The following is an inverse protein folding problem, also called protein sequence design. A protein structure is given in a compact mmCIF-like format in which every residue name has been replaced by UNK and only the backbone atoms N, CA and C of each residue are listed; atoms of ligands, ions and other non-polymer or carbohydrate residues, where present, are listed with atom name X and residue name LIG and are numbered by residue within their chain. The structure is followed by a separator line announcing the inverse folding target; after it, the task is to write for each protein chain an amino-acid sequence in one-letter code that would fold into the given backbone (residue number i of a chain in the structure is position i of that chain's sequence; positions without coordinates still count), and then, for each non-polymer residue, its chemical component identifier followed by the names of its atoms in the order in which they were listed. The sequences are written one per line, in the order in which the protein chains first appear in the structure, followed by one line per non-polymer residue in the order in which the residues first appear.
data_IF_682957576974
#
_entry.id   IF_682957576974
#
_cell.length_a   1.000
_cell.length_b   1.000
_cell.length_c   1.000
_cell.angle_alpha   90.00
_cell.angle_beta   90.00
_cell.angle_gamma   90.00
#
_symmetry.space_group_name_H-M   'P 1'
#
loop_
_entity.id
_entity.type
_entity.pdbx_description
1 polymer ?
#
# COMPACT_ATOMS: atom_id res chain seq x y z
N UNK A 1 4.79 23.25 -0.44
CA UNK A 1 4.09 23.42 -1.32
C UNK A 1 5.25 23.91 -2.44
N UNK A 2 6.34 24.93 -2.41
CA UNK A 2 6.88 24.88 -3.63
C UNK A 2 7.85 23.71 -4.21
N UNK A 3 8.50 22.55 -3.68
CA UNK A 3 9.11 21.74 -4.01
C UNK A 3 8.35 20.51 -4.61
N UNK A 4 6.20 20.86 -4.62
CA UNK A 4 5.20 19.64 -5.50
C UNK A 4 5.25 20.43 -6.61
N UNK A 5 5.39 21.93 -6.85
CA UNK A 5 5.24 22.47 -7.94
C UNK A 5 6.20 22.23 -8.89
N UNK A 6 7.61 22.55 -8.32
CA UNK A 6 8.80 22.12 -9.13
C UNK A 6 8.58 20.62 -9.82
N UNK A 7 8.57 19.82 -9.05
CA UNK A 7 8.95 18.19 -9.05
C UNK A 7 7.26 17.96 -10.09
N UNK A 8 6.19 18.69 -10.17
CA UNK A 8 5.18 18.54 -11.61
C UNK A 8 5.36 18.92 -13.10
N UNK A 9 6.01 19.12 -13.10
CA UNK A 9 7.04 19.61 -14.18
C UNK A 9 7.15 17.68 -15.17
N UNK A 10 7.80 16.75 -14.49
CA UNK A 10 7.55 15.52 -14.76
C UNK A 10 6.23 14.60 -13.95
N UNK A 11 5.31 14.13 -14.53
CA UNK A 11 4.20 13.25 -14.34
C UNK A 11 4.97 11.74 -13.63
N UNK A 12 5.83 10.95 -13.93
CA UNK A 12 6.09 10.43 -13.66
C UNK A 12 6.95 10.27 -12.08
N UNK A 13 7.73 11.08 -12.24
CA UNK A 13 8.61 11.65 -10.83
C UNK A 13 7.29 12.04 -9.61
N UNK A 14 6.66 13.04 -10.42
CA UNK A 14 5.62 14.07 -9.39
C UNK A 14 4.51 12.33 -8.57
N UNK A 15 4.42 11.38 -9.57
CA UNK A 15 3.45 10.49 -9.50
C UNK A 15 3.84 9.01 -8.38
N UNK A 16 5.47 9.25 -8.70
CA UNK A 16 6.51 8.19 -7.64
C UNK A 16 6.65 8.85 -6.10
N UNK A 17 6.85 9.90 -6.40
CA UNK A 17 6.79 10.88 -4.92
C UNK A 17 5.74 10.89 -4.12
N UNK A 18 5.23 11.60 -4.92
CA UNK A 18 3.49 11.39 -4.29
C UNK A 18 3.01 10.00 -3.55
N UNK A 19 2.94 8.43 -4.06
CA UNK A 19 2.91 7.60 -3.79
C UNK A 19 4.06 7.46 -2.50
N UNK A 20 5.29 7.57 -2.58
CA UNK A 20 6.01 7.06 -1.55
C UNK A 20 6.14 8.09 -0.34
N UNK A 21 6.38 9.74 -0.39
CA UNK A 21 6.20 10.12 0.31
C UNK A 21 4.67 10.28 1.01
N UNK A 22 3.53 11.02 0.33
CA UNK A 22 2.12 11.61 0.38
C UNK A 22 1.04 10.13 0.93
N UNK A 23 1.39 9.56 0.33
CA UNK A 23 0.82 8.84 0.67
C UNK A 23 1.29 7.16 1.60
N UNK A 24 2.22 6.38 1.53
CA UNK A 24 2.92 5.62 2.71
C UNK A 24 3.37 5.87 3.52
N UNK A 25 4.45 6.96 3.34
CA UNK A 25 5.41 7.75 4.24
C UNK A 25 3.90 8.81 5.36
N UNK A 26 3.27 9.32 5.06
CA UNK A 26 2.42 9.95 5.56
C UNK A 26 1.92 9.48 6.43
N UNK A 27 0.95 7.94 5.53
CA UNK A 27 -0.03 7.08 6.42
C UNK A 27 0.66 6.68 8.06
N UNK A 28 2.10 6.01 7.67
CA UNK A 28 2.82 5.31 8.72
C UNK A 28 3.07 7.12 10.09
N UNK A 29 3.25 8.18 9.37
CA UNK A 29 3.69 8.93 10.30
C UNK A 29 2.43 9.36 10.56
N UNK A 30 1.23 9.49 10.61
CA UNK A 30 0.26 10.17 11.22
C UNK A 30 -0.42 8.86 12.07
N UNK A 31 -0.54 7.67 11.69
CA UNK A 31 -1.82 6.51 12.23
C UNK A 31 -0.59 5.27 12.96
N UNK A 32 1.15 5.14 12.39
CA UNK A 32 2.07 4.11 12.57
C UNK A 32 2.11 4.46 14.38
N UNK A 33 2.58 3.54 15.00
CA UNK A 33 2.70 3.01 15.88
C UNK A 33 4.04 3.53 16.43
N UNK A 34 4.78 4.12 17.40
CA UNK A 34 6.20 4.42 18.00
C UNK A 34 7.18 3.93 17.34
N UNK A 35 6.98 2.30 17.44
CA UNK A 35 7.95 1.25 17.00
C UNK A 35 8.01 0.80 15.54
N UNK A 36 6.97 1.09 15.02
CA UNK A 36 6.67 1.45 13.22
C UNK A 36 7.08 2.30 12.75
N UNK A 37 6.68 3.69 13.07
CA UNK A 37 7.41 4.96 12.89
C UNK A 37 8.57 4.75 13.09
N UNK A 38 9.58 4.64 13.91
CA UNK A 38 11.04 4.36 14.35
C UNK A 38 11.34 3.68 13.45
N UNK A 39 10.90 2.65 13.04
CA UNK A 39 11.71 1.51 11.88
C UNK A 39 11.76 1.98 10.18
N UNK A 40 10.16 2.31 9.96
CA UNK A 40 9.54 2.90 8.70
C UNK A 40 10.31 3.83 8.47
N UNK A 41 10.28 4.55 9.02
CA UNK A 41 10.01 6.28 8.43
C UNK A 41 11.61 6.83 8.23
N UNK A 42 12.83 6.51 8.81
CA UNK A 42 14.02 7.09 8.91
C UNK A 42 14.42 6.21 7.19
N UNK A 43 13.70 4.77 6.96
CA UNK A 43 14.49 4.10 5.56
C UNK A 43 13.95 5.02 4.25
N UNK A 44 12.14 5.32 5.24
CA UNK A 44 11.63 5.82 3.87
C UNK A 44 12.12 7.33 3.61
N UNK A 45 12.53 8.23 4.65
CA UNK A 45 12.93 9.30 4.18
C UNK A 45 14.48 9.18 3.72
N UNK A 46 15.36 8.34 3.44
CA UNK A 46 16.60 8.11 3.02
C UNK A 46 16.09 7.57 1.51
N UNK A 47 15.47 7.45 1.33
CA UNK A 47 15.42 6.31 0.00
C UNK A 47 15.82 5.00 -0.21
N UNK A 48 16.13 4.19 1.35
CA UNK A 48 16.41 2.65 1.24
C UNK A 48 15.30 2.17 1.20
N UNK A 49 13.97 2.71 1.32
CA UNK A 49 12.89 1.87 1.46
C UNK A 49 12.04 2.56 0.27
N UNK A 50 11.30 2.19 -0.68
CA UNK A 50 10.35 2.54 -1.98
C UNK A 50 8.72 2.36 -1.28
N UNK A 51 7.96 3.27 -1.05
CA UNK A 51 6.87 3.33 -0.36
C UNK A 51 5.77 2.92 -1.65
N UNK A 52 4.91 1.87 -1.50
CA UNK A 52 3.95 1.50 -2.57
C UNK A 52 2.42 1.77 -1.65
N UNK A 53 1.00 2.21 -2.05
CA UNK A 53 0.04 2.71 -1.81
C UNK A 53 -1.01 1.43 -2.18
N UNK A 54 -1.81 0.88 -1.56
CA UNK A 54 -2.74 -0.40 -2.03
C UNK A 54 -4.11 -0.33 -1.54
N UNK A 55 -4.44 0.62 -1.67
CA UNK A 55 -6.53 0.97 -1.84
C UNK A 55 -6.93 0.38 -2.63
N UNK A 56 -6.77 1.02 -4.37
CA UNK A 56 -7.77 0.59 -5.18
C UNK A 56 -8.18 -0.97 -5.61
N UNK A 57 -9.31 -1.04 -5.89
CA UNK A 57 -9.49 -2.46 -6.67
C UNK A 57 -10.10 -2.43 -7.86
N UNK A 58 -10.33 -3.62 -8.48
CA UNK A 58 -10.63 -3.38 -10.41
C UNK A 58 -12.58 -2.95 -9.82
N UNK A 59 -12.67 -3.50 -8.79
CA UNK A 59 -14.45 -3.38 -7.88
C UNK A 59 -14.77 -2.23 -7.94
N UNK A 60 -13.59 -1.29 -6.70
CA UNK A 60 -13.99 -0.60 -5.87
C UNK A 60 -12.56 0.44 -6.10
N UNK A 61 -13.09 1.77 -7.46
CA UNK A 61 -12.10 2.81 -7.03
C UNK A 61 -12.29 4.09 -6.04
N UNK A 62 -13.63 4.75 -6.47
CA UNK A 62 -13.83 5.55 -5.95
C UNK A 62 -14.99 4.82 -4.05
N UNK A 63 -15.55 4.21 -4.13
CA UNK A 63 -16.01 3.62 -3.68
C UNK A 63 -15.44 2.62 -2.14
N UNK A 64 -14.74 3.31 -1.86
CA UNK A 64 -13.49 2.34 -0.51
C UNK A 64 -14.62 1.36 0.23
N UNK A 65 -15.52 1.77 0.42
CA UNK A 65 -17.08 0.61 0.96
C UNK A 65 -17.28 -0.46 0.33
N UNK A 66 -16.91 -0.68 -1.20
CA UNK A 66 -16.74 -1.76 -2.05
C UNK A 66 -15.69 -2.83 -2.01
N UNK A 67 -14.48 -2.64 -1.25
CA UNK A 67 -13.54 -2.90 -0.78
C UNK A 67 -13.74 -4.68 -0.73
N UNK A 68 -12.76 -5.28 -1.76
CA UNK A 68 -13.44 -6.99 -1.65
C UNK A 68 -11.92 -7.97 -0.88
N UNK A 69 -11.02 -6.80 -0.32
CA UNK A 69 -9.60 -7.40 -0.15
C UNK A 69 -10.46 -7.60 1.63
N UNK A 70 -9.83 -8.94 2.11
CA UNK A 70 -10.19 -9.27 3.42
C UNK A 70 -9.17 -9.24 4.71
N UNK A 71 -9.00 -8.66 5.64
CA UNK A 71 -8.07 -9.42 6.49
C UNK A 71 -9.05 -10.00 7.82
N UNK A 72 -8.80 -11.24 8.02
CA UNK A 72 -9.48 -12.35 9.20
C UNK A 72 -8.53 -12.71 10.33
N UNK A 73 -8.82 -12.86 11.36
CA UNK A 73 -7.90 -13.43 12.44
C UNK A 73 -7.88 -15.03 12.25
N UNK A 74 -6.72 -15.64 12.38
CA UNK A 74 -6.61 -17.17 12.41
C UNK A 74 -7.09 -17.40 13.37
N UNK A 75 -7.14 -19.07 13.67
CA UNK A 75 -7.91 -19.72 14.56
C UNK A 75 -7.50 -19.56 16.04
N UNK A 76 -6.32 -18.68 16.27
CA UNK A 76 -5.39 -18.38 17.24
C UNK A 76 -5.69 -16.89 17.82
N UNK A 77 -6.54 -16.08 17.35
CA UNK A 77 -6.91 -14.55 17.24
C UNK A 77 -4.83 -14.02 17.42
N UNK A 78 -4.08 -14.39 16.66
CA UNK A 78 -2.70 -13.92 17.56
C UNK A 78 -2.15 -13.19 15.66
N UNK A 79 -2.62 -13.68 15.04
CA UNK A 79 -2.63 -12.59 13.26
C UNK A 79 -3.50 -12.86 12.58
N UNK A 80 -3.32 -11.82 11.51
CA UNK A 80 -4.38 -11.67 10.71
C UNK A 80 -3.55 -12.45 9.23
N UNK A 81 -5.24 -13.05 8.78
CA UNK A 81 -4.68 -13.02 7.29
C UNK A 81 -5.54 -12.39 6.10
N UNK A 82 -4.80 -11.90 5.53
CA UNK A 82 -4.63 -11.02 4.25
C UNK A 82 -4.65 -11.51 3.12
N UNK A 83 -6.46 -11.59 2.28
CA UNK A 83 -6.61 -12.21 1.17
C UNK A 83 -7.06 -11.08 0.16
N UNK A 84 -6.17 -10.50 -0.95
CA UNK A 84 -7.07 -9.94 -1.88
C UNK A 84 -6.36 -9.40 -3.04
N UNK A 85 -6.28 -8.43 -3.82
CA UNK A 85 -5.75 -7.78 -4.44
C UNK A 85 -6.03 -6.10 -4.84
N UNK A 86 -5.06 -5.94 -5.51
CA UNK A 86 -4.92 -4.40 -5.52
C UNK A 86 -4.37 -4.08 -6.77
N UNK A 87 -5.39 -3.07 -7.51
CA UNK A 87 -4.72 -2.00 -9.10
C UNK A 87 -4.16 -1.17 -8.63
N UNK A 88 -3.48 -0.48 -9.80
CA UNK A 88 -3.32 1.01 -9.96
C UNK A 88 -1.96 1.00 -8.76
N UNK A 89 -1.49 -0.29 -8.59
CA UNK A 89 -0.25 0.16 -7.33
C UNK A 89 1.03 1.10 -8.07
N UNK A 90 0.82 2.24 -7.43
CA UNK A 90 2.32 2.84 -7.80
C UNK A 90 3.17 2.96 -7.30
N UNK A 91 4.72 2.53 -7.62
CA UNK A 91 5.87 1.90 -7.36
C UNK A 91 5.85 0.60 -6.95
N UNK A 92 4.24 -0.10 -7.51
CA UNK A 92 4.51 -1.68 -7.02
C UNK A 92 5.32 -2.57 -7.10
N UNK A 93 6.16 -2.20 -8.70
CA UNK A 93 7.18 -3.10 -9.19
C UNK A 93 8.58 -3.02 -8.36
N UNK A 94 8.95 -1.69 -7.45
CA UNK A 94 10.10 -1.15 -6.99
C UNK A 94 9.65 -1.09 -5.73
N UNK A 95 8.68 -1.13 -4.98
CA UNK A 95 8.38 -0.92 -3.32
C UNK A 95 9.01 -1.59 -2.68
N UNK A 96 9.51 -1.74 -1.65
CA UNK A 96 9.56 -2.31 -0.29
C UNK A 96 8.70 -2.40 0.52
N UNK A 97 8.01 -1.37 0.80
CA UNK A 97 6.66 -1.39 2.15
C UNK A 97 5.78 -1.07 0.90
N UNK A 98 4.42 -1.90 1.56
CA UNK A 98 3.09 -1.41 1.10
C UNK A 98 2.44 -0.72 2.07
N UNK A 99 1.32 -0.21 2.18
CA UNK A 99 0.18 0.60 3.01
C UNK A 99 -0.91 -0.44 2.23
N UNK A 100 -1.47 -1.40 2.89
CA UNK A 100 -2.30 -2.31 2.17
C UNK A 100 -3.62 -2.08 3.00
N UNK A 101 -5.01 -1.72 2.35
CA UNK A 101 -6.29 -1.54 2.62
C UNK A 101 -6.89 -2.93 3.07
N UNK A 102 -7.24 -3.48 3.76
CA UNK A 102 -8.30 -4.97 3.94
C UNK A 102 -9.35 -4.86 4.88
N UNK A 103 -10.16 -5.17 4.45
CA UNK A 103 -11.67 -5.12 5.23
C UNK A 103 -11.45 -5.95 6.48
N UNK A 104 -11.63 -5.60 7.47
CA UNK A 104 -11.06 -6.58 9.02
C UNK A 104 -12.40 -7.50 9.13
N UNK A 105 -12.70 -8.64 9.25
CA UNK A 105 -13.85 -9.46 9.51
C UNK A 105 -13.80 -9.63 11.38
N UNK A 106 -14.67 -9.23 11.99
CA UNK A 106 -14.66 -9.54 13.15
C UNK A 106 -15.69 -10.09 13.75
N UNK A 107 -15.96 -11.01 14.44
CA UNK A 107 -17.42 -11.78 15.51
C UNK A 107 -17.70 -11.14 15.77
N UNK A 108 -17.99 -9.47 15.89
CA UNK A 108 -18.88 -8.45 16.41
C UNK A 108 -19.51 -7.70 15.21
N UNK A 109 -19.34 -8.01 14.28
CA UNK A 109 -20.06 -7.27 13.10
C UNK A 109 -19.39 -5.69 12.69
N UNK A 110 -18.38 -5.42 13.45
CA UNK A 110 -17.79 -4.14 12.98
C UNK A 110 -16.84 -4.46 11.78
N UNK A 111 -17.30 -4.81 10.67
CA UNK A 111 -16.34 -4.77 9.55
C UNK A 111 -15.64 -3.58 9.41
N UNK A 112 -14.70 -3.27 9.76
CA UNK A 112 -13.94 -1.76 9.27
C UNK A 112 -13.08 -2.04 8.07
N UNK A 113 -12.30 -1.14 7.57
CA UNK A 113 -11.76 -1.09 6.76
C UNK A 113 -10.28 -0.32 7.35
N UNK A 114 -9.01 -1.94 7.66
CA UNK A 114 -7.62 -1.29 8.33
C UNK A 114 -6.91 -1.32 7.19
N UNK A 115 -5.97 -0.36 7.70
CA UNK A 115 -4.61 -0.02 6.68
C UNK A 115 -3.56 -0.91 7.69
N UNK A 116 -2.22 -1.42 6.87
CA UNK A 116 -1.51 -3.12 7.40
C UNK A 116 -0.41 -2.39 6.56
N UNK A 117 0.55 -2.37 7.30
CA UNK A 117 2.13 -2.12 6.62
C UNK A 117 2.94 -3.24 6.59
N UNK A 118 2.58 -3.70 4.91
CA UNK A 118 3.18 -4.78 4.71
C UNK A 118 4.63 -4.84 3.43
N UNK A 119 5.72 -5.59 4.06
CA UNK A 119 6.96 -5.80 4.04
C UNK A 119 6.74 -6.92 2.69
N UNK A 120 6.95 -6.42 1.52
CA UNK A 120 7.32 -7.02 0.18
C UNK A 120 7.99 -8.62 0.37
N UNK A 121 8.84 -8.73 1.16
CA UNK A 121 9.24 -9.70 1.10
C UNK A 121 8.75 -11.00 2.26
N UNK A 122 7.41 -10.79 2.50
CA UNK A 122 6.33 -11.06 3.42
C UNK A 122 6.13 -12.19 1.99
N UNK A 123 6.01 -13.45 2.30
CA UNK A 123 5.60 -15.05 1.43
C UNK A 123 4.01 -14.50 1.57
N UNK A 124 3.79 -14.83 -0.01
CA UNK A 124 2.28 -14.92 -0.80
C UNK A 124 2.18 -13.64 -1.27
N UNK A 125 3.19 -12.38 -1.20
CA UNK A 125 2.54 -11.74 -2.41
C UNK A 125 3.11 -11.78 -4.07
N UNK A 126 2.64 -11.52 -5.16
CA UNK A 126 2.52 -11.75 -6.08
C UNK A 126 2.63 -10.43 -6.49
N UNK A 127 3.13 -9.66 -7.62
CA UNK A 127 3.43 -8.86 -8.32
C UNK A 127 3.19 -8.84 -9.76
N UNK A 128 2.29 -8.53 -10.35
CA UNK A 128 1.66 -8.78 -11.87
C UNK A 128 2.84 -7.80 -12.44
N UNK A 129 2.56 -7.68 -13.86
CA UNK A 129 3.88 -6.88 -14.85
C UNK A 129 3.26 -5.39 -14.93
N UNK A 130 4.55 -4.90 -15.51
CA UNK A 130 4.26 -3.03 -15.44
C UNK A 130 2.73 -3.06 -16.42
N UNK A 131 2.12 -1.94 -15.70
CA UNK A 131 0.42 -1.50 -16.63
C UNK A 131 1.19 -0.61 -18.01
N UNK A 132 0.26 -0.93 -18.94
CA UNK A 132 0.82 -0.23 -19.73
C UNK A 132 -0.27 1.54 -19.77
N UNK A 133 0.36 2.11 -19.47
CA UNK A 133 -0.55 3.62 -18.93
C UNK A 133 -0.23 4.53 -20.30
N UNK A 134 -1.48 5.27 -20.33
CA UNK A 134 -0.89 6.32 -21.49
C UNK A 134 -0.23 7.23 -21.46
N UNK A 135 0.17 7.60 -19.91
CA UNK A 135 1.73 8.58 -19.63
C UNK A 135 2.07 8.33 -18.01
N UNK A 136 2.73 8.95 -17.72
CA UNK A 136 3.17 8.77 -16.28
C UNK A 136 3.89 7.34 -16.19
N UNK A 137 4.71 6.58 -17.14
CA UNK A 137 5.07 5.50 -18.12
C UNK A 137 5.91 5.35 -16.66
N UNK A 138 6.97 5.80 -16.06
CA UNK A 138 7.71 5.61 -15.26
C UNK A 138 7.48 5.37 -13.78
N UNK A 139 6.31 5.41 -13.55
CA UNK A 139 5.53 5.35 -12.13
C UNK A 139 5.29 3.89 -11.81
N UNK A 140 6.09 2.94 -12.70
CA UNK A 140 5.79 1.51 -11.96
C UNK A 140 4.49 0.86 -11.41
N UNK A 141 3.30 1.51 -11.85
CA UNK A 141 2.11 1.04 -11.87
C UNK A 141 2.54 -0.34 -11.70
N UNK A 142 1.78 -1.45 -11.20
CA UNK A 142 1.46 -2.85 -11.26
C UNK A 142 0.01 -3.18 -10.70
N UNK A 143 -0.52 -4.72 -10.85
CA UNK A 143 -1.67 -5.45 -10.30
C UNK A 143 -0.47 -6.07 -8.86
N UNK A 144 -1.50 -6.12 -8.03
CA UNK A 144 -0.97 -7.03 -7.00
C UNK A 144 -1.64 -7.57 -6.38
N UNK A 145 -1.20 -9.26 -6.04
CA UNK A 145 -2.20 -10.05 -5.71
C UNK A 145 -1.70 -10.72 -4.31
N UNK A 146 -2.53 -10.80 -2.97
CA UNK A 146 -1.65 -11.42 -1.95
C UNK A 146 -2.75 -12.35 -1.16
N UNK A 147 -1.96 -13.33 -0.76
CA UNK A 147 -2.43 -14.44 0.06
C UNK A 147 -1.67 -14.29 1.39
N UNK A 148 -1.42 -13.86 2.85
CA UNK A 148 0.02 -13.52 3.71
C UNK A 148 -0.75 -13.54 4.84
N UNK A 149 0.35 -14.12 5.81
CA UNK A 149 0.03 -14.05 7.33
C UNK A 149 0.89 -12.56 7.99
N UNK A 150 0.08 -11.74 8.78
CA UNK A 150 0.89 -10.72 9.24
C UNK A 150 0.27 -10.81 10.49
N UNK A 151 1.22 -10.76 11.09
CA UNK A 151 1.95 -10.85 12.51
C UNK A 151 1.67 -9.40 13.26
#
# INVERSE_FOLDING_TARGET
MRACEAIGLDGSVWTTLTAHQSLTAKTISLLGTKEQKAYYLPKLASGEFIGGFCLSEISSGNDIQALTSLAVLNETDDHYILNGHKTWVTNGAVADVFVVFARTLSSNNNNEITAFIVDRSLDGIECGPLLDTFGARGSNGIYITYFIEYF
#
